data_IF_401554858471
#
_entry.id   IF_401554858471
#
_cell.length_a   1.000
_cell.length_b   1.000
_cell.length_c   1.000
_cell.angle_alpha   90.00
_cell.angle_beta   90.00
_cell.angle_gamma   90.00
#
_symmetry.space_group_name_H-M   'P 1'
#
loop_
_entity.id
_entity.type
_entity.pdbx_description
1 polymer ?
#
# COMPACT_ATOMS: atom_id res chain seq x y z
N UNK A 1 -30.51 -24.05 23.18
CA UNK A 1 -31.24 -23.29 22.94
C UNK A 1 -30.93 -22.60 21.34
N UNK A 2 -32.45 -22.76 20.89
CA UNK A 2 -32.57 -22.74 19.64
C UNK A 2 -32.23 -21.46 18.84
N UNK A 3 -31.62 -22.11 17.75
CA UNK A 3 -31.00 -20.83 16.70
C UNK A 3 -32.13 -20.18 15.61
N UNK A 4 -33.48 -20.57 15.75
CA UNK A 4 -34.90 -19.82 15.52
C UNK A 4 -34.90 -18.53 15.34
N UNK A 5 -34.21 -17.73 15.99
CA UNK A 5 -34.24 -16.20 16.09
C UNK A 5 -33.44 -15.61 15.10
N UNK A 6 -32.42 -15.83 14.51
CA UNK A 6 -31.39 -15.39 13.45
C UNK A 6 -31.83 -15.29 12.25
N UNK A 7 -33.06 -16.75 11.44
CA UNK A 7 -33.61 -16.48 10.51
C UNK A 7 -34.06 -14.97 9.85
N UNK A 8 -33.73 -14.37 8.55
CA UNK A 8 -34.34 -13.29 8.66
C UNK A 8 -35.55 -13.95 7.27
N UNK A 9 -37.02 -13.74 8.24
CA UNK A 9 -37.78 -14.38 7.62
C UNK A 9 -38.83 -13.49 6.33
N UNK A 10 -37.72 -13.12 5.70
CA UNK A 10 -38.02 -11.99 4.09
C UNK A 10 -39.32 -12.63 3.06
N UNK A 11 -39.14 -14.11 3.31
CA UNK A 11 -40.82 -14.87 2.87
C UNK A 11 -41.40 -14.90 3.49
N UNK A 12 -41.80 -14.69 4.79
CA UNK A 12 -43.25 -15.66 5.61
C UNK A 12 -44.68 -14.47 5.99
N UNK A 13 -45.70 -15.07 5.63
CA UNK A 13 -46.83 -14.53 5.83
C UNK A 13 -46.32 -13.31 6.86
N UNK A 14 -47.10 -12.18 6.37
CA UNK A 14 -47.04 -10.69 7.48
C UNK A 14 -47.65 -10.99 8.96
N UNK A 15 -48.55 -12.23 9.29
CA UNK A 15 -48.74 -12.67 10.53
C UNK A 15 -47.73 -13.11 11.53
N UNK A 16 -47.03 -13.51 10.67
CA UNK A 16 -45.22 -14.55 11.47
C UNK A 16 -44.34 -13.59 11.45
N UNK A 17 -44.33 -12.62 10.87
CA UNK A 17 -43.25 -11.33 10.88
C UNK A 17 -43.16 -10.48 11.61
N UNK A 18 -44.51 -10.44 12.10
CA UNK A 18 -44.86 -9.41 12.98
C UNK A 18 -44.90 -9.87 14.27
N UNK A 19 -45.26 -11.14 14.45
CA UNK A 19 -44.68 -12.53 15.96
C UNK A 19 -43.51 -12.81 16.05
N UNK A 20 -42.84 -12.97 14.90
CA UNK A 20 -41.25 -12.81 14.77
C UNK A 20 -40.70 -11.33 15.47
N UNK A 21 -40.85 -10.19 15.19
CA UNK A 21 -40.75 -9.26 15.10
C UNK A 21 -40.60 -8.79 16.33
N UNK A 22 -41.93 -9.02 17.17
CA UNK A 22 -42.43 -8.76 18.39
C UNK A 22 -41.47 -9.73 19.80
N UNK A 23 -41.37 -11.14 19.32
CA UNK A 23 -40.56 -12.14 19.96
C UNK A 23 -38.85 -11.37 19.92
N UNK A 24 -38.12 -10.45 18.96
CA UNK A 24 -37.14 -9.87 18.81
C UNK A 24 -37.10 -8.86 19.64
N UNK A 25 -38.18 -7.97 19.45
CA UNK A 25 -37.96 -6.75 20.63
C UNK A 25 -38.11 -7.13 22.22
N UNK A 26 -39.12 -8.43 22.48
CA UNK A 26 -39.35 -8.24 23.66
C UNK A 26 -38.24 -9.06 24.45
N UNK A 27 -37.28 -9.47 23.76
CA UNK A 27 -35.94 -10.10 23.66
C UNK A 27 -34.64 -9.41 24.19
N UNK A 28 -34.58 -8.35 23.21
CA UNK A 28 -33.53 -7.30 23.11
C UNK A 28 -33.46 -5.63 23.33
N UNK A 29 -34.99 -5.51 22.99
CA UNK A 29 -35.35 -3.86 23.12
C UNK A 29 -35.31 -3.41 24.46
N UNK A 30 -35.19 -4.31 25.31
CA UNK A 30 -35.41 -3.77 26.80
C UNK A 30 -36.31 -3.28 27.07
N UNK A 31 -37.60 -3.30 26.76
CA UNK A 31 -38.80 -2.81 26.79
C UNK A 31 -39.25 -1.27 25.36
N UNK A 32 -38.57 -1.23 24.90
CA UNK A 32 -38.46 -0.06 24.15
C UNK A 32 -38.93 -0.40 23.09
N UNK A 33 -39.94 0.70 22.15
CA UNK A 33 -40.58 0.36 21.06
C UNK A 33 -39.05 0.46 19.68
N UNK A 34 -39.33 0.63 18.77
CA UNK A 34 -38.66 -0.17 17.59
C UNK A 34 -38.36 1.84 17.51
N UNK A 35 -37.24 2.01 17.09
CA UNK A 35 -37.21 3.29 16.13
C UNK A 35 -35.09 3.07 15.31
N UNK A 36 -35.78 3.12 14.23
CA UNK A 36 -34.69 2.97 13.29
C UNK A 36 -33.24 3.66 13.54
N UNK A 37 -33.65 4.77 13.62
CA UNK A 37 -32.71 5.98 14.22
C UNK A 37 -32.12 5.89 15.44
N UNK A 38 -32.89 5.49 16.33
CA UNK A 38 -32.51 5.31 18.05
C UNK A 38 -31.43 3.83 18.30
N UNK A 39 -31.51 2.76 17.27
CA UNK A 39 -31.03 1.39 16.98
C UNK A 39 -30.10 1.80 16.65
N UNK A 40 -29.77 2.68 15.48
CA UNK A 40 -28.47 2.90 14.69
C UNK A 40 -27.25 3.91 15.30
N UNK A 41 -28.01 5.19 16.20
CA UNK A 41 -27.03 5.72 17.06
C UNK A 41 -26.68 4.93 18.51
N UNK A 42 -27.17 4.08 19.05
CA UNK A 42 -26.92 3.35 19.96
C UNK A 42 -25.98 2.02 19.02
N UNK A 43 -25.98 1.58 17.87
CA UNK A 43 -24.65 1.02 17.35
C UNK A 43 -23.41 1.81 16.89
N UNK A 44 -23.68 2.99 16.62
CA UNK A 44 -22.91 3.66 16.71
C UNK A 44 -21.63 3.77 17.79
N UNK A 45 -22.54 4.44 19.08
CA UNK A 45 -22.05 4.78 19.68
C UNK A 45 -21.52 3.47 20.48
N UNK A 46 -21.98 2.00 20.77
CA UNK A 46 -21.65 0.78 20.97
C UNK A 46 -20.07 0.42 20.05
N UNK A 47 -20.02 0.26 18.86
CA UNK A 47 -18.79 0.70 17.97
C UNK A 47 -17.64 1.20 18.58
N UNK A 48 -17.63 2.91 18.72
CA UNK A 48 -16.86 3.58 19.37
C UNK A 48 -16.73 3.33 20.84
N UNK A 49 -17.39 3.24 21.93
CA UNK A 49 -16.51 2.55 22.88
C UNK A 49 -16.22 1.12 22.88
N UNK A 50 -16.77 0.49 21.96
CA UNK A 50 -15.38 -0.90 21.93
C UNK A 50 -14.17 -0.53 21.10
N UNK A 51 -14.40 0.48 20.13
CA UNK A 51 -12.72 0.71 19.91
C UNK A 51 -11.69 1.94 21.23
N UNK A 52 -12.10 2.31 21.63
CA UNK A 52 -11.82 2.88 23.03
C UNK A 52 -11.24 2.29 23.61
N UNK A 53 -12.03 1.13 24.31
CA UNK A 53 -11.63 -0.18 24.92
C UNK A 53 -10.41 -1.00 24.55
N UNK A 54 -10.45 -1.02 22.89
CA UNK A 54 -8.89 -1.49 22.42
C UNK A 54 -8.12 -0.55 22.65
N UNK A 55 -8.42 0.51 22.45
CA UNK A 55 -6.98 1.52 22.80
C UNK A 55 -6.49 1.28 24.22
N UNK A 56 -7.51 1.32 25.25
CA UNK A 56 -6.98 1.15 26.41
C UNK A 56 -6.41 0.53 26.74
N UNK A 57 -6.84 -0.97 26.23
CA UNK A 57 -6.29 -2.48 26.53
C UNK A 57 -4.99 -2.28 25.61
N UNK A 58 -4.36 -1.62 24.66
CA UNK A 58 -3.52 -1.74 24.22
C UNK A 58 -2.57 -1.03 24.84
N UNK A 59 -2.86 -0.08 25.58
CA UNK A 59 -2.13 1.34 26.38
C UNK A 59 -1.40 0.10 27.57
N UNK A 60 -2.70 -0.58 28.26
CA UNK A 60 -2.60 -1.08 29.11
C UNK A 60 -1.47 -2.44 28.78
N UNK A 61 -1.39 -2.89 27.91
CA UNK A 61 -0.66 -3.85 27.65
C UNK A 61 0.79 -3.44 27.45
N UNK A 62 1.29 -2.19 26.61
CA UNK A 62 1.83 -1.62 26.75
C UNK A 62 2.76 -1.50 28.28
N UNK A 63 2.14 -0.72 28.79
CA UNK A 63 2.65 -0.48 30.01
C UNK A 63 3.22 -2.19 30.85
N UNK A 64 2.34 -2.87 30.65
CA UNK A 64 2.89 -4.25 31.30
C UNK A 64 3.64 -4.70 31.05
N UNK A 65 3.89 -4.61 29.01
CA UNK A 65 4.78 -5.09 28.57
C UNK A 65 6.35 -4.71 29.41
N UNK A 66 6.75 -3.14 29.76
CA UNK A 66 7.74 -3.01 30.02
C UNK A 66 7.64 -2.97 31.32
N UNK A 67 7.09 -3.31 32.00
CA UNK A 67 6.99 -3.44 33.91
C UNK A 67 7.19 -5.37 34.24
N UNK A 68 7.27 -5.85 33.06
CA UNK A 68 7.36 -7.29 33.19
C UNK A 68 8.88 -7.87 32.81
N UNK A 69 9.35 -9.15 33.66
CA UNK A 69 10.16 -9.81 33.00
C UNK A 69 9.78 -10.83 31.82
N UNK A 70 10.88 -11.15 31.00
CA UNK A 70 10.73 -12.06 30.02
C UNK A 70 9.88 -13.63 30.08
N UNK A 71 8.74 -13.36 29.32
CA UNK A 71 7.82 -14.75 29.65
C UNK A 71 6.58 -13.93 30.55
N UNK A 72 6.50 -13.39 31.79
CA UNK A 72 5.27 -13.01 31.91
C UNK A 72 4.25 -11.85 31.57
N UNK A 73 4.77 -11.01 30.51
CA UNK A 73 4.01 -10.85 29.76
C UNK A 73 3.05 -11.54 29.17
N UNK A 74 3.18 -12.19 28.28
CA UNK A 74 2.90 -14.03 27.99
C UNK A 74 1.62 -14.74 28.41
N UNK A 75 2.21 -15.02 29.64
CA UNK A 75 1.04 -14.80 30.64
C UNK A 75 0.09 -14.40 31.10
N UNK A 76 0.32 -13.35 31.19
CA UNK A 76 -0.86 -12.40 31.75
C UNK A 76 -1.74 -11.57 30.88
N UNK A 77 -1.05 -11.81 29.74
CA UNK A 77 -1.93 -11.64 28.28
C UNK A 77 -2.98 -12.69 28.11
N UNK A 78 -2.51 -13.55 27.94
CA UNK A 78 -3.12 -15.35 27.91
C UNK A 78 -4.31 -15.50 28.97
N UNK A 79 -3.95 -15.17 30.01
CA UNK A 79 -4.84 -15.28 31.11
C UNK A 79 -5.82 -14.86 31.71
N UNK A 80 -5.48 -13.10 31.64
CA UNK A 80 -6.08 -12.16 32.51
C UNK A 80 -7.05 -11.57 31.51
N UNK A 81 -6.46 -11.50 30.17
CA UNK A 81 -6.78 -10.76 28.52
C UNK A 81 -7.31 -11.73 27.31
N UNK A 82 -7.34 -12.92 27.35
CA UNK A 82 -7.48 -14.23 26.88
C UNK A 82 -6.83 -14.06 25.31
N UNK A 83 -5.63 -13.04 25.28
CA UNK A 83 -4.89 -12.55 24.62
C UNK A 83 -3.86 -13.72 24.09
N UNK A 84 -3.71 -14.22 22.54
CA UNK A 84 -2.26 -14.91 22.40
C UNK A 84 -1.39 -13.69 22.14
N UNK A 85 -0.01 -13.75 21.74
CA UNK A 85 1.23 -13.08 21.23
C UNK A 85 0.97 -12.39 20.23
N UNK A 86 0.40 -13.18 19.18
CA UNK A 86 0.41 -12.31 18.53
C UNK A 86 -1.05 -11.03 17.97
N UNK A 87 -2.02 -11.54 18.94
CA UNK A 87 -3.06 -10.27 18.93
C UNK A 87 -2.79 -9.09 20.09
N UNK A 88 -2.11 -9.92 20.73
CA UNK A 88 -1.70 -8.57 21.82
C UNK A 88 -0.44 -7.62 21.26
N UNK A 89 0.46 -8.61 20.66
CA UNK A 89 1.37 -7.45 19.64
C UNK A 89 1.08 -6.40 18.74
N UNK A 90 -0.02 -6.97 17.94
CA UNK A 90 -0.57 -6.10 16.80
C UNK A 90 -1.62 -5.13 17.81
N UNK A 91 -2.05 -5.26 19.06
CA UNK A 91 -3.16 -4.40 19.76
C UNK A 91 -2.21 -3.28 20.25
N UNK A 92 -1.08 -3.50 20.69
CA UNK A 92 -0.22 -2.58 20.98
C UNK A 92 0.40 -1.88 19.79
N UNK A 93 0.84 -2.45 19.08
CA UNK A 93 1.52 -1.81 17.46
C UNK A 93 0.67 -0.79 17.18
N UNK A 94 -0.38 -1.22 16.65
CA UNK A 94 -1.73 -0.29 16.74
C UNK A 94 -1.74 0.99 18.10
N UNK A 95 -1.76 0.74 18.81
CA UNK A 95 -1.85 1.47 20.05
C UNK A 95 -0.91 2.50 19.94
N UNK A 96 0.26 2.23 19.75
CA UNK A 96 1.92 3.05 19.59
C UNK A 96 1.44 4.09 18.52
N UNK A 97 0.85 3.57 17.60
CA UNK A 97 1.03 4.42 15.99
C UNK A 97 -0.47 5.71 16.51
N UNK A 98 -1.73 4.75 16.88
CA UNK A 98 -2.15 6.31 17.24
C UNK A 98 -2.12 6.96 18.31
N UNK A 99 -0.86 7.29 19.19
CA UNK A 99 -0.37 8.17 20.56
C UNK A 99 0.31 9.07 19.27
N UNK A 100 0.38 8.63 18.31
CA UNK A 100 1.13 9.95 17.39
C UNK A 100 0.31 11.29 17.50
N UNK A 101 0.70 12.63 17.43
CA UNK A 101 -0.25 13.71 17.45
C UNK A 101 -0.30 13.75 16.03
N UNK A 102 -0.14 13.21 15.11
CA UNK A 102 -0.35 13.69 13.84
C UNK A 102 -1.82 12.73 13.50
N UNK A 103 -1.50 10.82 14.12
CA UNK A 103 -2.37 9.77 14.27
C UNK A 103 -3.84 10.12 14.48
N UNK A 104 -3.71 11.52 16.03
CA UNK A 104 -4.57 11.92 16.51
C UNK A 104 -5.65 13.16 15.94
N UNK A 105 -5.37 13.41 14.89
CA UNK A 105 -5.74 14.03 13.87
C UNK A 105 -6.86 13.15 13.13
N UNK A 106 -6.90 11.76 12.69
CA UNK A 106 -7.27 11.19 11.44
C UNK A 106 -8.16 9.90 12.56
N UNK A 107 -7.79 10.13 13.66
CA UNK A 107 -8.84 9.10 14.70
C UNK A 107 -10.03 9.35 14.40
N UNK A 108 -10.99 10.28 14.64
CA UNK A 108 -12.54 10.67 14.73
C UNK A 108 -12.63 9.97 12.98
N UNK A 109 -11.85 10.13 11.94
CA UNK A 109 -12.38 10.08 10.76
C UNK A 109 -11.88 8.52 10.27
N UNK A 110 -10.65 8.06 10.54
CA UNK A 110 -11.02 6.14 10.80
C UNK A 110 -11.47 5.63 11.54
N UNK A 111 -11.94 5.99 12.32
CA UNK A 111 -12.92 5.27 13.69
C UNK A 111 -14.36 5.06 12.86
N UNK A 112 -14.76 5.65 11.82
CA UNK A 112 -15.79 6.02 11.25
C UNK A 112 -15.78 4.31 10.44
N UNK A 113 -14.79 3.52 10.15
CA UNK A 113 -14.51 2.47 9.61
C UNK A 113 -14.87 1.49 10.91
N UNK A 114 -15.67 0.37 10.44
CA UNK A 114 -15.67 -0.97 11.29
C UNK A 114 -14.35 -1.80 11.90
N UNK A 115 -14.31 -1.93 13.34
CA UNK A 115 -12.73 -3.10 13.59
C UNK A 115 -12.22 -3.01 12.70
N UNK A 116 -12.75 -4.64 12.05
CA UNK A 116 -12.34 -5.11 11.11
C UNK A 116 -11.57 -4.34 10.00
N UNK A 117 -11.94 -3.27 9.55
CA UNK A 117 -11.46 -2.23 8.53
C UNK A 117 -9.90 -2.22 8.88
N UNK A 118 -10.43 -1.58 10.51
CA UNK A 118 -9.35 -0.65 11.02
C UNK A 118 -7.94 -1.24 11.15
N UNK A 119 -8.20 -2.73 11.61
CA UNK A 119 -6.83 -3.75 11.43
C UNK A 119 -6.53 -4.40 10.26
N UNK A 120 -6.67 -3.88 9.25
CA UNK A 120 -6.45 -4.14 7.77
C UNK A 120 -5.71 -3.10 7.57
N UNK A 121 -5.89 -2.00 7.53
CA UNK A 121 -5.38 -0.65 7.08
C UNK A 121 -4.35 -0.28 7.76
N UNK A 122 -4.20 -0.99 8.93
CA UNK A 122 -3.53 -0.49 10.55
C UNK A 122 -1.96 -1.33 9.86
N UNK A 123 -1.88 -2.13 8.67
CA UNK A 123 -0.94 -2.72 8.19
C UNK A 123 -0.05 -1.66 7.07
N UNK A 124 -0.51 -0.63 6.46
CA UNK A 124 -0.37 0.47 5.83
C UNK A 124 0.82 1.71 6.17
N UNK A 125 1.26 2.24 5.73
CA UNK A 125 1.78 3.73 6.28
C UNK A 125 1.23 4.79 6.44
N UNK A 126 2.33 5.14 7.98
CA UNK A 126 0.91 5.80 8.53
C UNK A 126 1.06 7.72 7.49
N UNK A 127 1.74 7.59 6.76
CA UNK A 127 1.77 9.05 5.82
C UNK A 127 0.31 8.53 4.80
N UNK A 128 -0.31 7.54 4.49
CA UNK A 128 -0.82 6.85 3.58
C UNK A 128 -2.16 7.16 4.04
N UNK A 129 -2.42 6.59 5.74
CA UNK A 129 -3.51 6.59 6.27
C UNK A 129 -3.95 7.83 6.81
N UNK A 130 -2.80 9.09 6.92
CA UNK A 130 -3.05 10.56 7.19
C UNK A 130 -3.74 11.12 5.36
N UNK A 131 -3.27 10.53 4.37
CA UNK A 131 -3.72 11.13 3.36
C UNK A 131 -5.65 10.24 3.58
N UNK A 132 -5.37 9.52 3.72
CA UNK A 132 -6.82 8.68 3.19
C UNK A 132 -8.15 9.76 4.52
N UNK A 133 -7.64 9.85 6.03
CA UNK A 133 -8.33 10.21 6.58
C UNK A 133 -8.64 12.00 5.99
N UNK A 134 -7.70 12.51 5.36
CA UNK A 134 -7.55 13.84 4.80
C UNK A 134 -8.75 13.80 3.51
N UNK A 135 -9.15 12.97 3.06
CA UNK A 135 -10.13 12.71 1.87
C UNK A 135 -9.77 12.25 0.70
N UNK A 136 -8.23 11.74 0.62
CA UNK A 136 -7.49 10.96 -0.75
C UNK A 136 -7.91 9.40 -0.50
N UNK A 137 -7.32 9.12 -0.91
CA UNK A 137 -7.14 7.44 -1.04
C UNK A 137 -6.42 6.34 -0.80
N UNK A 138 -6.92 5.03 -0.78
CA UNK A 138 -5.79 4.30 -0.67
C UNK A 138 -5.81 3.33 -1.80
N UNK A 139 -4.99 2.84 -2.58
CA UNK A 139 -5.10 1.71 -3.75
C UNK A 139 -6.16 2.39 -4.20
N UNK A 140 -6.56 3.34 -4.88
CA UNK A 140 -7.59 3.78 -5.43
C UNK A 140 -8.93 4.02 -4.36
N UNK A 141 -8.83 3.46 -3.38
CA UNK A 141 -10.37 3.37 -2.71
C UNK A 141 -10.13 4.38 -1.77
N UNK A 142 -11.38 5.54 -1.81
CA UNK A 142 -11.30 6.62 -0.79
C UNK A 142 -12.20 6.01 0.96
N UNK A 143 -12.18 6.64 1.40
CA UNK A 143 -12.71 6.26 3.02
C UNK A 143 -14.13 5.21 2.70
N UNK A 144 -15.12 6.23 2.26
CA UNK A 144 -16.31 6.33 1.93
C UNK A 144 -16.01 4.39 1.05
N UNK A 145 -15.75 4.41 -0.21
CA UNK A 145 -15.07 2.99 -0.55
C UNK A 145 -15.20 2.11 0.35
N UNK A 146 -13.70 2.17 1.00
CA UNK A 146 -13.38 1.16 1.84
C UNK A 146 -14.37 0.93 3.05
N UNK A 147 -15.48 1.96 3.61
CA UNK A 147 -16.60 1.75 4.01
C UNK A 147 -18.13 1.01 3.43
N UNK A 148 -17.80 1.21 2.36
CA UNK A 148 -19.04 0.14 1.51
C UNK A 148 -18.26 -1.63 1.26
N UNK A 149 -16.80 -1.49 1.21
CA UNK A 149 -16.53 -2.99 0.96
C UNK A 149 -16.44 -3.69 2.19
N UNK A 150 -16.85 -4.96 1.88
CA UNK A 150 -16.40 -6.57 3.15
C UNK A 150 -15.05 -6.00 3.42
N UNK A 151 -14.75 -6.79 4.87
CA UNK A 151 -13.55 -6.75 5.17
C UNK A 151 -12.03 -7.74 4.27
N UNK A 152 -12.87 -8.67 3.55
CA UNK A 152 -12.28 -9.78 2.73
C UNK A 152 -11.92 -8.80 1.28
N UNK A 153 -12.50 -8.14 0.81
CA UNK A 153 -12.49 -7.05 -0.56
C UNK A 153 -11.40 -6.21 -0.17
N UNK A 154 -11.40 -5.64 1.34
CA UNK A 154 -10.29 -4.35 1.25
C UNK A 154 -9.21 -5.68 1.60
N UNK A 155 -9.16 -6.31 2.42
CA UNK A 155 -8.01 -7.28 2.41
C UNK A 155 -7.77 -7.59 1.22
N UNK A 156 -8.30 -8.06 0.34
CA UNK A 156 -7.80 -8.50 -1.31
C UNK A 156 -6.97 -7.28 -1.94
N UNK A 157 -7.55 -6.19 -2.11
CA UNK A 157 -7.15 -5.18 -2.38
C UNK A 157 -5.55 -4.05 -1.99
N UNK A 158 -5.84 -4.77 -0.69
CA UNK A 158 -4.18 -4.25 0.29
C UNK A 158 -3.73 -5.22 -0.42
N UNK A 159 -3.98 -6.29 -0.49
CA UNK A 159 -2.68 -7.81 -0.65
C UNK A 159 -2.40 -7.61 -2.28
N UNK A 160 -3.25 -7.36 -3.32
CA UNK A 160 -2.68 -7.10 -4.76
C UNK A 160 -2.13 -5.87 -4.93
N UNK A 161 -2.18 -5.37 -3.91
CA UNK A 161 -1.22 -3.89 -4.00
C UNK A 161 0.19 -4.23 -3.68
N UNK A 162 0.22 -5.09 -2.90
CA UNK A 162 1.81 -5.58 -2.27
C UNK A 162 1.96 -6.92 -2.87
N UNK A 163 1.22 -7.53 -3.85
CA UNK A 163 1.59 -8.27 -4.92
C UNK A 163 2.52 -7.98 -5.73
N UNK A 164 1.73 -7.16 -6.43
CA UNK A 164 2.05 -5.91 -7.52
C UNK A 164 3.38 -5.26 -7.11
N UNK A 165 3.75 -4.79 -6.02
CA UNK A 165 4.79 -4.03 -5.51
C UNK A 165 6.22 -5.39 -5.30
N UNK A 166 5.94 -6.08 -4.48
CA UNK A 166 7.01 -7.13 -4.72
C UNK A 166 6.84 -7.95 -5.58
N UNK A 167 5.99 -8.18 -6.47
CA UNK A 167 6.34 -8.84 -8.14
C UNK A 167 7.58 -7.82 -9.23
N UNK A 168 6.90 -6.47 -8.77
CA UNK A 168 8.29 -5.63 -9.58
C UNK A 168 9.41 -5.80 -8.96
N UNK A 169 9.73 -5.89 -7.30
CA UNK A 169 10.80 -5.73 -6.96
C UNK A 169 11.64 -7.04 -7.17
N UNK A 170 11.09 -8.17 -7.14
CA UNK A 170 11.74 -9.84 -7.84
C UNK A 170 11.99 -9.36 -9.05
N UNK A 171 11.50 -8.72 -10.08
CA UNK A 171 11.80 -8.31 -11.37
C UNK A 171 13.14 -7.83 -10.98
N UNK A 172 13.14 -6.46 -10.47
CA UNK A 172 14.25 -5.50 -10.46
C UNK A 172 15.38 -6.36 -9.73
N UNK A 173 15.41 -7.37 -8.82
CA UNK A 173 16.21 -8.14 -8.07
C UNK A 173 16.81 -9.22 -8.98
N UNK A 174 15.98 -9.97 -9.68
CA UNK A 174 16.46 -11.13 -10.90
C UNK A 174 16.87 -9.96 -12.05
N UNK A 175 16.76 -9.13 -12.50
CA UNK A 175 17.57 -8.49 -13.52
C UNK A 175 18.49 -8.05 -12.84
N UNK A 176 18.83 -7.53 -11.57
CA UNK A 176 20.19 -7.41 -11.29
C UNK A 176 21.22 -8.43 -10.92
N UNK A 177 20.49 -9.21 -10.48
CA UNK A 177 21.56 -10.66 -10.28
C UNK A 177 21.58 -10.85 -11.69
N UNK A 178 21.30 -11.11 -13.12
CA UNK A 178 21.39 -11.43 -14.09
C UNK A 178 22.79 -10.49 -14.82
N UNK A 179 22.67 -9.19 -14.17
CA UNK A 179 23.54 -8.18 -14.45
C UNK A 179 25.22 -8.45 -13.97
N UNK A 180 24.59 -8.81 -12.10
CA UNK A 180 25.90 -8.88 -11.71
C UNK A 180 26.66 -10.63 -12.29
N UNK A 181 25.83 -11.56 -12.91
CA UNK A 181 26.48 -12.77 -12.84
C UNK A 181 27.14 -12.62 -14.17
N UNK A 182 26.74 -11.88 -15.14
CA UNK A 182 26.93 -11.58 -16.17
C UNK A 182 28.56 -10.90 -16.31
N UNK A 183 28.46 -9.70 -15.29
CA UNK A 183 29.90 -9.34 -14.96
C UNK A 183 30.78 -10.01 -14.15
N UNK A 184 30.28 -10.89 -13.35
CA UNK A 184 31.26 -11.98 -12.84
C UNK A 184 31.99 -12.87 -14.24
N UNK A 185 31.39 -12.93 -14.78
CA UNK A 185 31.59 -13.72 -16.15
C UNK A 185 32.46 -13.22 -16.95
N UNK A 186 31.88 -11.60 -17.02
CA UNK A 186 33.42 -10.67 -17.87
C UNK A 186 34.41 -10.77 -17.17
N UNK A 187 34.67 -10.55 -15.86
CA UNK A 187 35.18 -10.41 -14.92
C UNK A 187 36.71 -11.44 -14.70
N UNK A 188 35.90 -12.92 -14.64
CA UNK A 188 36.65 -14.07 -14.96
C UNK A 188 37.23 -14.14 -16.05
N UNK A 189 36.84 -13.48 -17.33
CA UNK A 189 37.42 -13.73 -18.32
C UNK A 189 38.89 -12.91 -18.55
N UNK A 190 38.79 -11.51 -18.05
CA UNK A 190 39.53 -10.65 -18.03
C UNK A 190 40.86 -10.90 -17.34
N UNK A 191 41.17 -12.23 -16.43
CA UNK A 191 42.34 -12.73 -15.64
C UNK A 191 43.11 -13.23 -16.77
N UNK A 192 44.27 -12.14 -17.50
CA UNK A 192 45.53 -12.82 -17.90
C UNK A 192 45.93 -12.46 -19.50
N UNK A 193 44.95 -11.40 -20.11
CA UNK A 193 45.34 -10.95 -21.45
C UNK A 193 45.07 -9.47 -21.19
N UNK A 194 45.97 -8.72 -22.28
CA UNK A 194 45.39 -7.11 -22.17
C UNK A 194 44.38 -7.47 -23.32
N UNK A 195 43.30 -7.16 -23.48
CA UNK A 195 41.88 -7.09 -23.56
C UNK A 195 42.25 -6.69 -25.20
N UNK A 196 41.55 -7.43 -26.15
CA UNK A 196 42.20 -6.70 -27.43
C UNK A 196 41.34 -5.52 -27.67
N UNK A 197 41.62 -4.60 -29.15
CA UNK A 197 40.46 -3.35 -29.33
C UNK A 197 39.08 -3.57 -29.24
N UNK A 198 38.82 -4.74 -30.01
CA UNK A 198 37.37 -5.50 -29.89
C UNK A 198 36.41 -5.96 -28.71
N UNK A 199 37.42 -6.17 -27.74
CA UNK A 199 36.58 -7.11 -26.55
C UNK A 199 36.70 -5.28 -25.61
N UNK A 200 37.53 -4.70 -25.82
CA UNK A 200 37.14 -3.19 -25.14
C UNK A 200 35.62 -2.75 -25.94
N UNK A 201 35.69 -2.84 -27.39
CA UNK A 201 34.74 -2.10 -27.84
C UNK A 201 33.27 -2.57 -27.95
N UNK A 202 33.21 -3.99 -27.01
CA UNK A 202 32.22 -4.75 -26.94
C UNK A 202 31.79 -4.54 -25.43
N UNK A 203 32.67 -4.35 -24.68
CA UNK A 203 32.38 -3.97 -23.07
C UNK A 203 31.75 -2.62 -22.74
N UNK A 204 32.47 -2.07 -23.45
CA UNK A 204 31.63 -0.08 -23.90
C UNK A 204 30.57 -0.70 -24.40
N UNK A 205 30.13 -1.40 -25.27
CA UNK A 205 28.67 -1.23 -26.30
C UNK A 205 28.19 -2.30 -24.98
N UNK A 206 28.26 -3.15 -24.36
CA UNK A 206 27.71 -3.71 -23.26
C UNK A 206 26.22 -2.78 -22.21
N UNK A 207 27.74 -1.93 -21.91
CA UNK A 207 27.51 -0.76 -20.65
C UNK A 207 26.93 0.25 -21.17
N UNK A 208 27.09 0.25 -22.45
CA UNK A 208 25.81 1.58 -23.02
C UNK A 208 24.45 1.20 -23.13
N UNK A 209 24.49 -0.30 -23.82
CA UNK A 209 23.13 -0.92 -23.82
C UNK A 209 22.23 -0.89 -22.20
N UNK A 210 23.35 -1.03 -21.50
CA UNK A 210 22.83 -1.52 -19.98
C UNK A 210 22.59 0.19 -19.61
N UNK A 211 22.91 1.54 -19.44
CA UNK A 211 22.41 2.61 -19.37
C UNK A 211 21.14 3.05 -20.02
N UNK A 212 21.49 2.68 -21.20
CA UNK A 212 20.02 3.23 -22.20
C UNK A 212 18.89 2.34 -22.26
N UNK A 213 19.13 1.07 -21.58
CA UNK A 213 17.72 0.51 -20.76
C UNK A 213 17.04 1.20 -19.01
N UNK A 214 18.23 1.05 -18.52
CA UNK A 214 17.78 1.95 -17.30
C UNK A 214 16.95 3.53 -17.56
N UNK A 215 17.89 4.03 -18.02
CA UNK A 215 17.23 4.98 -18.57
C UNK A 215 16.05 5.35 -19.31
N UNK A 216 15.75 4.59 -20.26
CA UNK A 216 14.32 4.11 -20.74
C UNK A 216 13.08 3.84 -19.73
N UNK A 217 13.38 2.80 -19.15
CA UNK A 217 12.90 2.43 -17.55
C UNK A 217 12.53 3.68 -16.67
N UNK A 218 13.33 4.34 -16.46
CA UNK A 218 13.17 5.29 -15.47
C UNK A 218 12.12 6.62 -16.14
N UNK A 219 12.25 7.01 -17.73
CA UNK A 219 11.39 7.94 -18.32
C UNK A 219 10.14 6.88 -18.64
N UNK A 220 9.99 5.94 -18.72
CA UNK A 220 8.72 5.20 -18.78
C UNK A 220 8.03 5.74 -17.45
N UNK A 221 8.46 5.61 -16.18
CA UNK A 221 7.84 5.87 -14.85
C UNK A 221 7.50 7.42 -14.72
N UNK A 222 7.78 8.16 -15.47
CA UNK A 222 7.30 9.52 -15.43
C UNK A 222 5.77 9.18 -16.25
N UNK A 223 4.96 8.26 -16.80
CA UNK A 223 3.78 8.11 -17.07
C UNK A 223 2.65 7.86 -15.87
N UNK A 224 3.12 7.18 -14.85
CA UNK A 224 2.45 6.71 -13.79
C UNK A 224 2.47 8.33 -12.90
N UNK A 225 3.51 9.03 -12.72
CA UNK A 225 3.73 10.06 -12.29
C UNK A 225 3.00 11.19 -12.81
N UNK A 226 2.49 11.25 -13.98
CA UNK A 226 1.90 12.15 -15.06
C UNK A 226 0.52 11.84 -15.03
N UNK A 227 0.14 10.21 -14.78
CA UNK A 227 -1.62 10.39 -15.03
C UNK A 227 -2.06 10.74 -12.84
N UNK A 228 -1.05 10.74 -12.12
CA UNK A 228 -1.56 11.14 -10.75
C UNK A 228 -1.32 12.93 -10.39
N UNK A 229 -0.76 13.84 -11.31
CA UNK A 229 -0.81 14.77 -11.43
C UNK A 229 -2.23 15.19 -11.79
N UNK A 230 -2.23 14.33 -13.22
CA UNK A 230 -3.37 14.75 -13.77
C UNK A 230 -4.17 14.75 -13.14
N UNK A 231 -5.10 13.33 -12.37
CA UNK A 231 -5.43 13.44 -11.94
C UNK A 231 -5.78 14.12 -10.19
N UNK A 232 -4.53 14.61 -9.66
CA UNK A 232 -4.96 15.58 -8.81
C UNK A 232 -5.58 17.34 -9.28
N UNK A 233 -4.79 17.60 -10.44
CA UNK A 233 -5.56 18.48 -11.33
C UNK A 233 -6.69 18.55 -11.58
N UNK A 234 -7.32 17.63 -11.81
CA UNK A 234 -8.64 17.16 -12.19
C UNK A 234 -9.71 17.41 -10.80
N UNK A 235 -8.84 16.65 -10.08
CA UNK A 235 -10.10 17.02 -8.75
C UNK A 235 -9.66 18.08 -7.78
N UNK A 236 -8.43 18.98 -8.28
CA UNK A 236 -8.51 19.95 -6.78
C UNK A 236 -8.16 21.39 -7.71
N UNK A 237 -8.79 21.35 -9.18
CA UNK A 237 -8.73 22.46 -9.86
C UNK A 237 -7.15 22.69 -9.95
N UNK A 238 -6.19 22.32 -10.30
CA UNK A 238 -4.55 22.74 -10.66
C UNK A 238 -4.35 22.64 -11.48
N UNK A 239 -3.81 23.37 -12.32
CA UNK A 239 -2.83 22.86 -13.75
C UNK A 239 -1.63 22.44 -13.60
N UNK A 240 -1.22 20.95 -13.45
CA UNK A 240 0.37 20.40 -13.36
C UNK A 240 1.05 20.10 -14.96
N UNK A 241 0.48 20.50 -16.01
CA UNK A 241 1.24 20.22 -17.22
C UNK A 241 2.37 20.82 -17.71
N UNK A 242 2.78 22.80 -16.77
CA UNK A 242 3.79 23.13 -16.79
C UNK A 242 4.90 22.69 -16.69
N UNK A 243 4.95 21.47 -15.68
CA UNK A 243 5.50 21.07 -14.61
C UNK A 243 6.24 19.73 -15.11
N UNK A 244 5.09 18.87 -15.56
CA UNK A 244 5.33 17.77 -16.71
C UNK A 244 6.00 17.93 -17.93
N UNK A 245 5.92 19.27 -18.25
CA UNK A 245 6.28 19.82 -19.65
C UNK A 245 8.38 20.23 -19.36
N UNK A 246 8.03 20.63 -18.44
CA UNK A 246 9.29 21.39 -17.82
C UNK A 246 10.30 20.49 -17.61
N UNK A 247 9.77 19.26 -16.90
CA UNK A 247 10.51 17.58 -16.29
C UNK A 247 10.89 17.35 -17.92
N UNK A 248 9.93 17.17 -19.06
CA UNK A 248 10.33 16.26 -20.20
C UNK A 248 11.68 16.77 -21.21
N UNK A 249 11.18 18.31 -20.99
CA UNK A 249 11.62 19.33 -21.66
C UNK A 249 13.52 19.54 -20.79
N UNK A 250 14.08 19.41 -19.93
CA UNK A 250 15.08 19.13 -18.90
C UNK A 250 15.61 17.96 -19.60
N UNK A 251 14.99 16.55 -19.47
CA UNK A 251 15.68 15.22 -20.21
C UNK A 251 16.05 15.62 -21.40
N UNK A 252 15.30 15.89 -22.27
CA UNK A 252 15.40 16.25 -23.41
C UNK A 252 17.22 17.05 -23.52
N UNK A 253 17.18 18.33 -23.16
CA UNK A 253 18.19 19.53 -22.81
C UNK A 253 19.12 18.20 -22.23
N UNK A 254 18.93 17.55 -21.68
CA UNK A 254 20.47 16.64 -21.15
C UNK A 254 20.70 16.05 -21.86
N UNK A 255 20.16 15.49 -22.74
CA UNK A 255 20.35 14.25 -24.17
C UNK A 255 21.26 15.32 -25.39
N UNK A 256 20.42 16.31 -25.31
CA UNK A 256 21.21 17.38 -26.56
C UNK A 256 22.35 17.93 -25.98
N UNK A 257 22.66 18.01 -24.67
CA UNK A 257 24.23 18.28 -24.15
C UNK A 257 24.96 17.32 -23.73
N UNK A 258 24.51 15.94 -24.04
CA UNK A 258 25.08 14.62 -24.54
C UNK A 258 25.56 14.70 -26.01
N UNK A 259 24.51 14.95 -27.29
CA UNK A 259 24.97 14.84 -28.27
C UNK A 259 25.87 15.91 -28.66
N UNK A 260 25.95 17.11 -27.95
CA UNK A 260 27.07 18.03 -28.87
C UNK A 260 28.15 17.73 -27.87
N UNK A 261 28.26 17.41 -26.85
CA UNK A 261 29.64 17.63 -25.92
C UNK A 261 30.14 16.17 -27.11
N UNK A 262 29.94 15.40 -27.44
CA UNK A 262 30.16 13.85 -28.18
C UNK A 262 30.09 14.49 -30.05
N UNK A 263 29.49 15.29 -30.23
CA UNK A 263 29.33 15.21 -32.25
C UNK A 263 28.38 14.71 -32.40
N UNK A 264 27.61 14.41 -32.36
CA UNK A 264 26.71 13.29 -32.28
C UNK A 264 25.51 13.34 -33.09
N UNK A 265 25.43 13.04 -34.54
CA UNK A 265 24.30 13.48 -35.69
C UNK A 265 23.12 13.19 -35.10
N UNK A 266 21.82 14.08 -35.56
CA UNK A 266 20.50 14.07 -34.94
C UNK A 266 19.84 13.13 -36.01
N UNK A 267 20.25 12.54 -36.82
CA UNK A 267 19.73 11.43 -37.66
C UNK A 267 20.55 9.97 -37.72
N UNK A 268 20.11 8.91 -37.46
CA UNK A 268 21.70 7.57 -37.14
C UNK A 268 22.20 7.59 -38.71
N UNK A 269 23.52 7.48 -39.19
CA UNK A 269 24.00 7.54 -40.48
C UNK A 269 23.14 6.32 -40.92
N UNK A 270 22.89 6.47 -42.30
CA UNK A 270 22.56 5.43 -43.21
C UNK A 270 23.00 4.23 -43.36
N UNK A 271 24.63 4.53 -43.39
CA UNK A 271 25.56 3.17 -43.40
C UNK A 271 27.15 3.30 -42.88
N UNK A 272 26.81 3.15 -41.20
CA UNK A 272 27.87 2.75 -40.48
C UNK A 272 28.09 1.68 -39.37
N UNK A 273 28.66 0.54 -40.73
CA UNK A 273 29.39 -0.20 -39.90
C UNK A 273 30.81 1.00 -39.12
N UNK A 274 30.63 0.41 -38.22
CA UNK A 274 31.79 0.91 -37.25
C UNK A 274 33.43 0.75 -37.65
N UNK A 275 34.02 1.70 -37.91
CA UNK A 275 35.47 1.57 -38.73
C UNK A 275 35.95 0.59 -38.36
N UNK A 276 36.21 -0.23 -36.78
CA UNK A 276 36.95 -1.59 -36.00
C UNK A 276 36.39 -2.67 -37.15
N UNK A 277 35.59 -2.59 -38.10
CA UNK A 277 34.57 -3.87 -38.30
C UNK A 277 34.76 -4.06 -39.75
N UNK A 278 35.85 -3.12 -40.51
CA UNK A 278 36.12 -3.35 -41.77
C UNK A 278 37.80 -3.83 -41.73
N UNK A 279 37.88 -5.34 -41.43
CA UNK A 279 39.16 -5.45 -41.23
C UNK A 279 39.63 -5.72 -42.24
N UNK A 280 41.23 -5.62 -43.10
CA UNK A 280 42.06 -6.59 -43.65
C UNK A 280 42.26 -8.03 -43.71
#
# INVERSE_FOLDING_TARGET
MTTEILEHAADVPSTEMAVHSANVMAKFSNGEAYNEAVWIERGRFAVRQTMEGMFELGRALIVIKEHTPHGRFAEIAEKEFGLGRRESQRLMNATLRFIDPKMKQAQPKLMTLGKSKLLELLVEEDDTLLELADGGDINGHTLDDIDRMTRNELRAALRESRETAEAKDKIIADKNKKVDELAEKLAKKQKGKEPSPEDVGSELTMQLSSLEVAARSDLSRFAEVFEQMLAHGEANGYDHRPQMVAAINQIIRDAETLRERFTLPQEAPTNAKPEWLDGE
#
